data_IF_250074818090
#
_entry.id   IF_250074818090
#
_cell.length_a   1.000
_cell.length_b   1.000
_cell.length_c   1.000
_cell.angle_alpha   90.00
_cell.angle_beta   90.00
_cell.angle_gamma   90.00
#
_symmetry.space_group_name_H-M   'P 1'
#
loop_
_entity.id
_entity.type
_entity.pdbx_description
1 polymer ?
#
# COMPACT_ATOMS: atom_id res chain seq x y z
N UNK A 1 11.99 -44.73 3.52
CA UNK A 1 10.36 -44.73 3.38
C UNK A 1 10.01 -44.35 4.81
N UNK A 2 9.62 -43.66 5.17
CA UNK A 2 9.12 -42.96 6.78
C UNK A 2 7.61 -44.21 7.42
N UNK A 3 8.18 -44.72 8.30
CA UNK A 3 6.47 -45.43 8.89
C UNK A 3 5.65 -44.82 10.13
N UNK A 4 4.65 -45.17 10.11
CA UNK A 4 3.63 -44.66 11.09
C UNK A 4 4.40 -44.94 12.18
N UNK A 5 4.00 -44.20 13.37
CA UNK A 5 4.48 -44.50 14.85
C UNK A 5 4.17 -45.79 15.07
N UNK A 6 2.81 -46.58 14.75
CA UNK A 6 1.76 -47.79 15.08
C UNK A 6 2.71 -48.94 14.62
N UNK A 7 2.87 -48.07 13.36
CA UNK A 7 3.80 -49.67 12.52
C UNK A 7 5.30 -49.64 13.24
N UNK A 8 6.23 -48.77 13.29
CA UNK A 8 7.36 -48.29 13.81
C UNK A 8 7.03 -49.34 15.54
N UNK A 9 6.31 -49.08 16.12
CA UNK A 9 6.48 -49.86 17.48
C UNK A 9 5.92 -50.99 16.88
N UNK A 10 4.84 -51.87 16.42
CA UNK A 10 4.44 -52.91 16.19
C UNK A 10 5.73 -53.99 15.49
N UNK A 11 6.93 -53.29 14.70
CA UNK A 11 8.16 -53.96 14.04
C UNK A 11 9.18 -53.88 15.05
N UNK A 12 9.30 -52.92 16.15
CA UNK A 12 10.01 -53.19 17.26
C UNK A 12 10.09 -54.02 18.03
N UNK A 13 8.70 -54.66 18.60
CA UNK A 13 8.19 -55.34 19.57
C UNK A 13 8.41 -56.45 18.62
N UNK A 14 8.05 -56.77 17.81
CA UNK A 14 7.79 -58.05 16.80
C UNK A 14 9.82 -58.39 16.70
N UNK A 15 10.57 -57.05 16.40
CA UNK A 15 11.47 -57.99 15.88
C UNK A 15 12.66 -57.97 17.18
N UNK A 16 12.33 -57.38 18.30
CA UNK A 16 13.02 -57.71 19.75
C UNK A 16 13.08 -59.12 19.84
N UNK A 17 12.14 -59.58 20.03
CA UNK A 17 11.37 -60.99 20.46
C UNK A 17 12.33 -62.00 19.31
N UNK A 18 12.28 -61.57 18.02
CA UNK A 18 12.72 -62.07 17.22
C UNK A 18 14.39 -62.87 17.08
N UNK A 19 15.19 -61.41 17.16
CA UNK A 19 16.27 -60.90 17.25
C UNK A 19 17.24 -61.40 18.54
N UNK A 20 16.37 -61.42 19.82
CA UNK A 20 16.64 -60.87 21.20
C UNK A 20 18.16 -60.16 20.98
N UNK A 21 18.47 -59.02 20.03
CA UNK A 21 19.07 -58.12 20.19
C UNK A 21 18.55 -56.83 20.05
N UNK A 22 18.26 -55.90 21.41
CA UNK A 22 17.78 -54.66 21.30
C UNK A 22 18.21 -53.89 20.21
N UNK A 23 19.61 -53.89 20.67
CA UNK A 23 20.33 -52.70 19.65
C UNK A 23 20.62 -52.90 18.24
N UNK A 24 20.81 -54.11 17.94
CA UNK A 24 20.64 -53.98 16.74
C UNK A 24 19.69 -54.22 15.51
N UNK A 25 17.90 -54.23 16.45
CA UNK A 25 16.75 -53.52 16.05
C UNK A 25 16.48 -51.90 16.27
N UNK A 26 16.99 -51.14 17.30
CA UNK A 26 16.82 -50.10 17.07
C UNK A 26 18.26 -49.25 15.74
N UNK A 27 18.97 -49.70 15.70
CA UNK A 27 19.98 -49.82 14.61
C UNK A 27 19.24 -50.06 12.90
N UNK A 28 18.33 -50.73 13.04
CA UNK A 28 17.84 -51.12 12.43
C UNK A 28 16.59 -50.14 11.84
N UNK A 29 16.02 -50.03 12.86
CA UNK A 29 14.33 -48.94 12.88
C UNK A 29 15.34 -47.11 12.44
N UNK A 30 16.47 -47.16 12.77
CA UNK A 30 16.76 -45.79 12.43
C UNK A 30 17.10 -45.79 10.59
N UNK A 31 17.03 -46.87 10.32
CA UNK A 31 16.71 -46.22 8.30
C UNK A 31 15.29 -46.08 7.99
N UNK A 32 14.14 -46.27 9.10
CA UNK A 32 12.46 -46.26 8.64
C UNK A 32 12.28 -44.93 10.20
N UNK A 33 12.74 -43.90 9.66
CA UNK A 33 12.26 -42.92 10.92
C UNK A 33 10.72 -43.02 10.72
N UNK A 34 10.23 -42.68 12.37
CA UNK A 34 8.69 -42.37 12.05
C UNK A 34 8.26 -41.01 11.54
N UNK A 35 7.35 -41.29 10.71
CA UNK A 35 7.01 -39.89 9.91
C UNK A 35 6.17 -39.35 11.02
N UNK A 36 6.50 -38.72 11.63
CA UNK A 36 5.62 -37.64 12.55
C UNK A 36 4.90 -36.99 11.37
N UNK A 37 3.13 -36.94 11.47
CA UNK A 37 2.34 -36.29 10.87
C UNK A 37 2.42 -35.08 11.58
N UNK A 38 3.19 -34.27 11.44
CA UNK A 38 3.83 -33.07 12.08
C UNK A 38 2.09 -32.27 11.91
N UNK A 39 1.40 -32.41 11.42
CA UNK A 39 -0.07 -31.81 11.29
C UNK A 39 -1.38 -32.72 10.65
N UNK A 40 -2.33 -33.23 11.18
CA UNK A 40 -3.57 -33.51 10.94
C UNK A 40 -4.05 -33.04 9.54
N UNK A 41 -3.34 -32.93 8.27
CA UNK A 41 -4.45 -32.79 7.21
C UNK A 41 -6.16 -33.15 7.05
N UNK A 42 -6.65 -32.43 7.82
CA UNK A 42 -8.32 -33.28 7.96
C UNK A 42 -8.89 -32.46 7.40
N UNK A 43 -10.28 -32.12 6.86
CA UNK A 43 -11.08 -31.20 5.64
C UNK A 43 -11.19 -30.35 6.76
N UNK A 44 -11.56 -30.25 8.29
CA UNK A 44 -11.74 -29.34 9.11
C UNK A 44 -10.25 -28.21 9.01
N UNK A 45 -9.04 -28.62 9.65
CA UNK A 45 -7.84 -28.30 9.30
C UNK A 45 -8.07 -27.32 8.16
N UNK A 46 -8.06 -28.18 7.15
CA UNK A 46 -7.76 -27.43 6.04
C UNK A 46 -8.76 -25.82 5.57
N UNK A 47 -10.38 -26.20 6.07
CA UNK A 47 -11.24 -25.10 6.40
C UNK A 47 -10.94 -24.06 6.71
N UNK A 48 -9.87 -24.22 8.11
CA UNK A 48 -9.69 -23.65 9.07
C UNK A 48 -8.66 -22.64 8.71
N UNK A 49 -7.43 -23.41 8.28
CA UNK A 49 -6.11 -23.10 7.37
C UNK A 49 -6.89 -21.80 6.58
N UNK A 50 -8.09 -22.49 5.52
CA UNK A 50 -8.53 -21.56 4.62
C UNK A 50 -9.38 -19.85 4.84
N UNK A 51 -10.24 -20.05 5.69
CA UNK A 51 -10.92 -19.18 6.42
C UNK A 51 -10.01 -18.09 7.19
N UNK A 52 -8.73 -18.50 7.81
CA UNK A 52 -7.44 -17.57 8.14
C UNK A 52 -6.88 -16.75 7.20
N UNK A 53 -6.16 -17.59 5.97
CA UNK A 53 -5.64 -16.94 4.84
C UNK A 53 -7.11 -15.62 4.16
N UNK A 54 -8.07 -16.28 3.98
CA UNK A 54 -9.43 -15.39 3.77
C UNK A 54 -9.30 -14.01 4.41
N UNK A 55 -9.42 -14.18 5.76
CA UNK A 55 -9.57 -13.65 6.92
C UNK A 55 -8.21 -12.39 6.56
N UNK A 56 -7.06 -12.87 6.34
CA UNK A 56 -5.41 -12.10 6.51
C UNK A 56 -5.96 -11.03 5.18
N UNK A 57 -6.14 -11.85 3.91
CA UNK A 57 -5.81 -11.02 2.32
C UNK A 57 -7.61 -10.66 2.64
N UNK A 58 -8.50 -10.39 3.54
CA UNK A 58 -9.68 -9.55 3.38
C UNK A 58 -9.10 -8.15 4.26
N UNK A 59 -8.50 -8.04 5.51
CA UNK A 59 -8.19 -7.47 6.42
C UNK A 59 -7.05 -6.40 5.52
N UNK A 60 -6.07 -7.18 5.06
CA UNK A 60 -4.95 -6.30 4.01
C UNK A 60 -5.78 -5.85 2.73
N UNK A 61 -6.54 -6.23 2.35
CA UNK A 61 -7.64 -5.47 1.23
C UNK A 61 -8.19 -4.36 1.94
N UNK A 62 -8.97 -4.45 3.52
CA UNK A 62 -9.17 -2.96 3.98
C UNK A 62 -8.27 -1.97 4.28
N UNK A 63 -7.25 -2.22 4.63
CA UNK A 63 -5.80 -1.90 4.79
C UNK A 63 -6.01 -1.36 4.11
N UNK A 64 -5.55 -1.54 2.37
CA UNK A 64 -5.41 -0.78 1.42
C UNK A 64 -6.73 0.02 0.53
N UNK A 65 -7.74 -0.74 0.69
CA UNK A 65 -8.41 0.30 0.50
C UNK A 65 -8.56 1.77 1.23
N UNK A 66 -8.40 1.38 2.45
CA UNK A 66 -8.27 2.96 3.67
C UNK A 66 -6.91 3.58 3.07
N UNK A 67 -6.03 3.10 2.86
CA UNK A 67 -5.07 4.04 2.38
C UNK A 67 -5.12 4.67 1.15
N UNK A 68 -5.57 3.92 0.18
CA UNK A 68 -6.37 4.58 -1.04
C UNK A 68 -7.42 5.85 -0.87
N UNK A 69 -8.14 5.97 -0.02
CA UNK A 69 -8.99 6.44 0.29
C UNK A 69 -8.68 7.90 1.09
N UNK A 70 -7.22 8.07 2.16
CA UNK A 70 -6.72 8.66 2.55
C UNK A 70 -6.22 9.51 1.50
N UNK A 71 -5.64 9.03 0.49
CA UNK A 71 -4.32 9.87 -0.43
C UNK A 71 -5.55 10.34 -1.31
N UNK A 72 -6.51 9.74 -2.04
CA UNK A 72 -7.95 10.73 -2.65
C UNK A 72 -8.41 11.77 -1.92
N UNK A 73 -8.23 11.51 -0.72
CA UNK A 73 -8.60 12.79 0.44
C UNK A 73 -7.42 14.14 0.18
N UNK A 74 -6.10 13.61 -0.04
CA UNK A 74 -5.18 14.33 0.13
C UNK A 74 -5.37 15.24 -0.94
N UNK A 75 -5.22 14.76 -2.36
CA UNK A 75 -4.86 15.27 -3.29
C UNK A 75 -6.31 15.95 -3.40
N UNK A 76 -7.64 15.70 -3.15
CA UNK A 76 -8.70 16.60 -3.12
C UNK A 76 -8.03 17.82 -2.55
N UNK A 77 -7.59 17.94 -1.46
CA UNK A 77 -7.13 19.09 -0.72
C UNK A 77 -6.33 19.57 -1.28
N UNK A 78 -5.08 19.41 -2.06
CA UNK A 78 -4.06 19.94 -2.76
C UNK A 78 -4.61 20.12 -3.69
N UNK A 79 -5.93 20.00 -4.37
CA UNK A 79 -6.39 20.24 -5.73
C UNK A 79 -7.64 21.88 -4.92
N UNK A 80 -7.79 21.91 -4.36
CA UNK A 80 -8.80 22.72 -3.21
C UNK A 80 -7.84 23.92 -3.41
N UNK A 81 -6.64 23.85 -2.90
CA UNK A 81 -5.90 24.32 -2.48
C UNK A 81 -5.23 25.39 -3.42
N UNK A 82 -4.86 24.24 -4.33
CA UNK A 82 -4.20 25.13 -6.15
C UNK A 82 -5.20 26.08 -6.66
N UNK A 83 -6.54 25.65 -6.47
CA UNK A 83 -7.53 26.38 -7.35
C UNK A 83 -8.02 27.50 -6.37
N UNK A 84 -7.33 27.93 -5.31
CA UNK A 84 -7.81 29.21 -4.18
C UNK A 84 -6.67 29.99 -4.97
N UNK A 85 -5.32 29.40 -4.73
CA UNK A 85 -4.51 29.74 -4.99
C UNK A 85 -4.32 30.74 -6.07
N UNK A 86 -4.58 30.04 -7.35
CA UNK A 86 -4.80 30.13 -8.81
C UNK A 86 -5.58 31.55 -8.78
N UNK A 87 -7.11 31.21 -7.85
CA UNK A 87 -7.80 32.51 -8.13
C UNK A 87 -7.74 33.55 -7.61
N UNK A 88 -6.61 33.81 -6.64
CA UNK A 88 -5.91 35.17 -6.27
C UNK A 88 -5.05 35.71 -6.61
N UNK A 89 -4.03 34.71 -7.47
CA UNK A 89 -3.03 35.18 -8.51
C UNK A 89 -3.96 35.54 -10.02
N UNK A 90 -4.55 35.31 -10.48
CA UNK A 90 -5.75 35.78 -11.55
C UNK A 90 -6.09 37.01 -11.03
N UNK A 91 -6.78 36.85 -9.55
CA UNK A 91 -6.88 38.31 -9.44
C UNK A 91 -5.98 39.47 -9.08
N UNK A 92 -4.72 38.79 -8.71
CA UNK A 92 -4.09 40.31 -8.68
C UNK A 92 -3.39 40.63 -10.04
N UNK A 93 -3.20 39.77 -11.02
CA UNK A 93 -2.70 40.05 -12.37
C UNK A 93 -4.15 41.27 -13.09
N UNK A 94 -5.35 40.85 -12.73
CA UNK A 94 -6.34 41.56 -12.75
C UNK A 94 -6.20 43.36 -12.76
N UNK A 95 -5.94 42.82 -11.01
CA UNK A 95 -5.31 44.10 -10.24
C UNK A 95 -4.52 44.91 -11.38
N UNK A 96 -3.25 44.58 -11.34
CA UNK A 96 -2.13 44.71 -12.14
C UNK A 96 -2.28 45.28 -13.39
N UNK A 97 -2.80 44.91 -14.16
CA UNK A 97 -3.40 45.29 -15.70
C UNK A 97 -4.09 46.28 -15.63
N UNK A 98 -5.46 46.54 -14.66
CA UNK A 98 -6.13 47.85 -14.38
C UNK A 98 -5.45 48.77 -13.81
N UNK A 99 -4.40 48.42 -12.86
CA UNK A 99 -3.76 49.72 -12.59
C UNK A 99 -2.73 50.48 -13.82
N UNK A 100 -1.87 48.99 -14.68
CA UNK A 100 -1.32 49.98 -16.17
C UNK A 100 -2.03 50.80 -16.92
N UNK A 101 -3.51 49.82 -16.98
CA UNK A 101 -4.25 50.46 -18.61
C UNK A 101 -4.63 52.25 -17.63
N UNK A 102 -4.84 52.39 -16.26
CA UNK A 102 -4.85 53.74 -15.62
C UNK A 102 -3.91 54.57 -15.59
N UNK A 103 -2.68 53.83 -15.65
CA UNK A 103 -1.13 54.81 -15.78
C UNK A 103 -1.26 55.52 -17.24
N UNK A 104 -1.78 54.22 -17.82
CA UNK A 104 -1.40 54.43 -19.30
C UNK A 104 -2.25 55.41 -19.96
N UNK A 105 -3.61 55.33 -19.60
CA UNK A 105 -4.89 56.86 -20.09
C UNK A 105 -4.06 57.86 -19.88
N UNK A 106 -3.62 58.37 -17.99
CA UNK A 106 -3.50 59.19 -17.37
C UNK A 106 -2.11 60.07 -18.24
N UNK A 107 -0.80 59.15 -18.89
CA UNK A 107 -0.10 59.44 -19.24
C UNK A 107 -0.48 60.20 -20.54
N UNK A 108 -1.27 59.62 -21.55
CA UNK A 108 -1.46 59.69 -22.74
C UNK A 108 -2.58 61.27 -22.86
N UNK A 109 -2.87 61.07 -21.50
CA UNK A 109 -3.89 62.74 -21.50
C UNK A 109 -2.81 63.86 -21.25
N UNK A 110 -1.89 63.32 -20.20
CA UNK A 110 -1.16 64.14 -19.63
C UNK A 110 -0.16 64.76 -20.74
N UNK A 111 0.25 63.75 -21.88
CA UNK A 111 1.02 64.75 -23.55
C UNK A 111 0.14 65.15 -24.04
N UNK A 112 -0.87 64.85 -24.32
CA UNK A 112 -1.93 65.21 -25.00
C UNK A 112 -2.04 67.09 -24.49
N UNK A 113 -2.62 67.18 -22.87
CA UNK A 113 -2.20 68.17 -22.69
C UNK A 113 -0.53 69.24 -22.76
N UNK A 114 0.07 68.07 -22.65
CA UNK A 114 1.67 69.29 -23.03
C UNK A 114 1.84 69.96 -24.50
N UNK A 115 1.19 68.66 -25.31
CA UNK A 115 1.20 69.22 -26.71
C UNK A 115 0.12 70.44 -27.22
N UNK A 116 -0.98 70.26 -26.37
CA UNK A 116 -1.54 71.65 -26.59
C UNK A 116 -1.31 73.02 -25.90
N UNK A 117 -0.84 72.81 -24.83
CA UNK A 117 0.13 74.04 -24.12
C UNK A 117 1.70 74.10 -25.55
N UNK A 118 2.28 73.55 -25.75
CA UNK A 118 2.76 73.85 -26.34
C UNK A 118 2.75 74.64 -28.18
N UNK A 119 1.20 74.00 -28.60
CA UNK A 119 1.25 74.64 -29.23
C UNK A 119 0.26 76.27 -29.10
N UNK A 120 -0.26 76.15 -28.16
CA UNK A 120 -1.00 77.68 -27.47
C UNK A 120 0.17 78.65 -27.76
N UNK A 121 0.99 78.51 -26.18
CA UNK A 121 2.45 79.40 -26.01
C UNK A 121 3.61 79.48 -27.02
N UNK A 122 4.09 78.26 -27.45
CA UNK A 122 5.40 78.24 -28.35
C UNK A 122 4.78 78.92 -29.71
#
# INVERSE_FOLDING_TARGET
MPLTERSRHKLYETFTDLVDDEKAVEEMLSYFPARDVEEPVTKDFLRAELQREIGTVRDELRGEIGTVRAEIGTVRGEIADLRTELHKEIGAVRKDLAAIQMRMVGTTISLAGLMLAIARFG
#
